data_IF_443574770459
#
_entry.id   IF_443574770459
#
_cell.length_a   1.000
_cell.length_b   1.000
_cell.length_c   1.000
_cell.angle_alpha   90.00
_cell.angle_beta   90.00
_cell.angle_gamma   90.00
#
_symmetry.space_group_name_H-M   'P 1'
#
loop_
_entity.id
_entity.type
_entity.pdbx_description
1 polymer ?
#
# COMPACT_ATOMS: atom_id res chain seq x y z
N UNK A 1 0.51 16.10 4.47
CA UNK A 1 1.88 16.59 4.92
C UNK A 1 2.89 16.80 3.69
N UNK A 2 3.18 16.00 2.93
CA UNK A 2 4.16 16.46 1.73
C UNK A 2 3.69 17.55 1.28
N UNK A 3 2.38 17.91 1.12
CA UNK A 3 1.88 19.00 0.01
C UNK A 3 1.63 19.86 0.98
N UNK A 4 1.83 20.07 2.17
CA UNK A 4 1.65 21.16 2.92
C UNK A 4 3.66 21.56 2.96
N UNK A 5 4.31 21.18 2.94
CA UNK A 5 6.07 21.48 2.86
C UNK A 5 5.78 21.58 1.33
N UNK A 6 5.64 20.81 0.46
CA UNK A 6 6.40 21.33 -1.16
C UNK A 6 5.34 22.45 -1.40
N UNK A 7 4.22 22.47 -1.46
CA UNK A 7 3.09 23.75 -1.95
C UNK A 7 2.29 24.29 -0.62
N UNK A 8 2.52 25.30 -0.09
CA UNK A 8 1.44 25.96 1.34
C UNK A 8 0.38 26.54 0.41
N UNK A 9 0.38 26.93 -0.67
CA UNK A 9 -0.74 27.46 -0.97
C UNK A 9 -1.81 26.92 -1.73
N UNK A 10 -1.01 25.62 -2.47
CA UNK A 10 -1.74 24.49 -2.89
C UNK A 10 -2.38 23.65 -1.55
N UNK A 11 -1.32 23.44 -0.79
CA UNK A 11 -2.36 22.65 0.30
C UNK A 11 -3.85 23.57 1.20
N UNK A 12 -3.34 24.82 1.35
CA UNK A 12 -4.47 25.57 1.58
C UNK A 12 -5.64 25.56 0.22
N UNK A 13 -5.48 25.30 -0.66
CA UNK A 13 -6.49 25.14 -1.60
C UNK A 13 -7.14 23.99 -1.25
N UNK A 14 -6.82 23.13 -0.97
CA UNK A 14 -6.89 21.34 -1.03
C UNK A 14 -7.86 21.08 0.07
N UNK A 15 -7.74 22.32 0.96
CA UNK A 15 -8.02 22.09 2.52
C UNK A 15 -9.60 22.87 2.11
N UNK A 16 -9.88 24.00 1.23
CA UNK A 16 -10.68 24.72 1.15
C UNK A 16 -12.01 24.22 -0.02
N UNK A 17 -11.59 23.04 -0.71
CA UNK A 17 -12.00 22.52 -1.90
C UNK A 17 -13.04 21.34 -1.22
N UNK A 18 -11.80 20.81 0.16
CA UNK A 18 -12.79 19.45 1.15
C UNK A 18 -13.45 18.70 0.02
N UNK A 19 -14.29 18.19 0.38
CA UNK A 19 -15.38 16.77 -0.82
C UNK A 19 -16.07 17.61 -1.60
N UNK A 20 -15.79 18.68 -2.25
CA UNK A 20 -16.45 19.50 -3.10
C UNK A 20 -15.87 19.25 -4.54
N UNK A 21 -16.37 18.92 -5.51
CA UNK A 21 -15.71 18.84 -7.36
C UNK A 21 -15.68 19.99 -7.25
N UNK A 22 -14.59 20.54 -7.94
CA UNK A 22 -13.81 21.44 -8.54
C UNK A 22 -13.94 21.77 -9.69
N UNK A 23 -14.33 22.63 -10.90
CA UNK A 23 -13.52 22.60 -12.24
C UNK A 23 -12.94 22.78 -12.48
N UNK A 24 -12.10 23.15 -11.99
CA UNK A 24 -10.81 23.88 -11.67
C UNK A 24 -9.93 22.75 -12.60
N UNK A 25 -9.57 22.69 -13.78
CA UNK A 25 -8.43 21.81 -14.00
C UNK A 25 -7.03 21.81 -13.81
N UNK A 26 -6.85 23.50 -13.64
CA UNK A 26 -5.33 23.95 -13.10
C UNK A 26 -4.70 22.60 -11.68
N UNK A 27 -6.40 22.97 -10.80
CA UNK A 27 -6.28 23.01 -9.67
C UNK A 27 -5.70 21.47 -9.34
N UNK A 28 -6.18 20.64 -10.16
CA UNK A 28 -6.25 19.15 -10.44
C UNK A 28 -4.85 19.20 -10.70
N UNK A 29 -4.46 19.40 -11.91
CA UNK A 29 -3.43 18.71 -12.51
C UNK A 29 -2.18 19.25 -11.92
N UNK A 30 -1.69 20.91 -10.78
CA UNK A 30 -1.06 20.54 -9.95
C UNK A 30 -1.05 19.71 -8.82
N UNK A 31 -2.21 19.44 -7.76
CA UNK A 31 -2.39 18.29 -7.02
C UNK A 31 -1.91 17.01 -8.17
N UNK A 32 -1.83 16.35 -8.95
CA UNK A 32 -1.34 15.50 -9.72
C UNK A 32 0.15 15.37 -9.78
N UNK A 33 0.12 16.60 -10.51
CA UNK A 33 1.79 16.87 -10.05
C UNK A 33 2.62 16.42 -8.78
N UNK A 34 2.02 17.26 -8.08
CA UNK A 34 2.49 16.91 -6.22
C UNK A 34 2.26 15.34 -6.16
N UNK A 35 1.19 14.60 -6.57
CA UNK A 35 1.28 13.30 -5.79
C UNK A 35 2.16 12.13 -6.81
N UNK A 36 2.05 12.70 -8.09
CA UNK A 36 3.12 12.30 -9.17
C UNK A 36 5.11 12.14 -8.33
N UNK A 37 4.97 13.46 -7.78
CA UNK A 37 6.48 13.28 -6.96
C UNK A 37 6.61 12.70 -5.68
N UNK A 38 5.25 12.73 -4.95
CA UNK A 38 4.91 11.81 -3.77
C UNK A 38 4.94 10.47 -4.00
N UNK A 39 4.16 10.18 -4.94
CA UNK A 39 4.80 8.73 -5.23
C UNK A 39 6.03 8.26 -5.26
N UNK A 40 7.33 8.97 -5.97
CA UNK A 40 8.51 8.58 -6.11
C UNK A 40 9.42 8.63 -5.11
N UNK A 41 9.46 9.61 -4.57
CA UNK A 41 10.03 10.13 -2.90
C UNK A 41 9.43 9.81 -1.80
N UNK A 42 8.18 9.66 -1.69
CA UNK A 42 7.83 9.54 -0.11
C UNK A 42 7.40 10.58 0.70
N UNK A 43 7.53 10.37 1.62
CA UNK A 43 7.09 11.36 2.87
C UNK A 43 8.20 11.08 3.55
N UNK A 44 9.03 10.82 3.78
CA UNK A 44 10.38 10.75 4.50
C UNK A 44 11.24 12.09 5.09
N UNK A 45 11.46 12.85 5.77
CA UNK A 45 11.56 14.23 5.97
C UNK A 45 13.06 14.34 5.48
N UNK A 46 14.44 13.80 5.83
CA UNK A 46 15.42 13.78 5.04
C UNK A 46 14.92 13.72 3.21
N UNK A 47 14.04 12.67 2.85
CA UNK A 47 13.76 13.29 1.37
C UNK A 47 13.26 14.16 0.76
N UNK A 48 12.26 14.64 1.37
CA UNK A 48 11.27 15.78 1.17
C UNK A 48 12.40 16.71 1.80
N UNK A 49 13.10 16.95 2.41
CA UNK A 49 13.88 18.37 2.65
C UNK A 49 14.82 18.59 1.23
N UNK A 50 15.45 17.21 1.15
CA UNK A 50 16.68 16.89 -0.28
C UNK A 50 15.84 17.34 -1.65
N UNK A 51 14.59 17.13 -2.01
CA UNK A 51 13.71 17.36 -2.61
C UNK A 51 13.49 18.81 -2.98
N UNK A 52 13.28 19.67 -1.41
CA UNK A 52 12.94 21.13 -1.81
C UNK A 52 14.27 21.72 -2.06
N UNK A 53 15.45 21.45 -1.08
CA UNK A 53 16.62 22.17 -2.17
C UNK A 53 16.95 21.69 -3.47
N UNK A 54 16.80 20.59 -3.85
CA UNK A 54 17.34 20.92 -5.33
C UNK A 54 16.35 20.36 -6.13
N UNK A 55 14.99 20.39 -6.50
CA UNK A 55 14.00 20.13 -7.08
C UNK A 55 13.97 19.19 -7.50
N UNK A 56 14.54 17.79 -7.13
CA UNK A 56 15.28 16.96 -8.55
C UNK A 56 14.82 15.71 -7.80
N UNK A 57 14.13 14.66 -8.19
CA UNK A 57 13.58 13.56 -7.64
C UNK A 57 15.35 12.75 -7.88
N UNK A 58 15.93 12.75 -8.71
CA UNK A 58 17.10 11.78 -9.16
C UNK A 58 18.03 12.10 -7.61
N UNK A 59 18.07 12.89 -6.81
CA UNK A 59 18.56 13.58 -5.62
C UNK A 59 18.23 12.54 -4.58
N UNK A 60 16.58 12.66 -4.85
CA UNK A 60 16.45 11.60 -3.49
C UNK A 60 16.44 10.04 -3.54
N UNK A 61 17.12 9.77 -4.90
CA UNK A 61 17.18 8.07 -5.17
C UNK A 61 18.08 7.92 -4.18
N UNK A 62 19.25 8.47 -3.51
CA UNK A 62 20.53 7.99 -2.96
C UNK A 62 20.38 8.39 -1.26
N UNK A 63 19.26 9.38 -0.93
CA UNK A 63 18.89 9.32 0.25
C UNK A 63 17.48 8.16 0.59
N UNK A 64 16.23 7.15 -0.43
CA UNK A 64 16.22 6.61 -0.23
C UNK A 64 17.03 4.54 0.04
N UNK A 65 18.24 5.19 -0.48
CA UNK A 65 19.04 3.87 -0.69
C UNK A 65 19.03 3.75 0.59
N UNK A 66 19.88 5.16 0.99
CA UNK A 66 20.45 5.29 2.68
C UNK A 66 19.61 5.14 3.76
N UNK A 67 17.94 5.44 3.14
CA UNK A 67 17.20 4.79 4.24
C UNK A 67 16.95 3.44 4.37
N UNK A 68 16.75 2.79 3.48
CA UNK A 68 16.86 1.24 2.70
C UNK A 68 17.93 0.88 3.66
N UNK A 69 19.19 0.66 3.31
CA UNK A 69 20.10 0.37 4.34
C UNK A 69 20.21 0.72 5.61
N UNK A 70 19.50 2.01 6.04
CA UNK A 70 19.24 1.61 7.68
C UNK A 70 18.61 0.69 8.55
N UNK A 71 17.51 0.39 7.20
CA UNK A 71 16.47 0.03 8.05
C UNK A 71 16.85 -1.56 7.76
N UNK A 72 17.91 -2.44 6.87
CA UNK A 72 18.26 -3.51 6.83
C UNK A 72 19.17 -3.64 7.72
N UNK A 73 20.47 -2.58 8.21
CA UNK A 73 20.83 -2.94 9.29
C UNK A 73 20.36 -2.86 10.57
N UNK A 74 19.63 -1.95 10.96
CA UNK A 74 18.29 -2.45 12.55
C UNK A 74 17.80 -3.73 12.75
N UNK A 75 17.33 -4.14 11.55
CA UNK A 75 16.59 -5.23 11.14
C UNK A 75 17.82 -6.60 11.89
N UNK A 76 18.57 -6.59 11.03
CA UNK A 76 20.08 -7.70 11.70
C UNK A 76 19.81 -7.11 13.45
N UNK A 77 20.08 -5.83 13.94
CA UNK A 77 20.39 -6.29 15.03
C UNK A 77 19.01 -6.96 16.20
N UNK A 78 18.00 -6.47 15.92
CA UNK A 78 16.85 -6.73 16.83
C UNK A 78 16.30 -7.87 16.65
N UNK A 79 16.63 -8.39 15.27
CA UNK A 79 16.17 -10.01 14.95
C UNK A 79 17.12 -11.16 15.00
N UNK A 80 18.19 -10.99 15.38
CA UNK A 80 18.96 -12.12 15.65
C UNK A 80 20.13 -12.65 14.29
N UNK A 81 18.85 -11.97 13.21
CA UNK A 81 19.66 -12.96 12.04
C UNK A 81 20.82 -11.91 11.27
N UNK A 82 21.74 -12.93 11.16
CA UNK A 82 23.30 -12.03 10.47
C UNK A 82 23.15 -11.52 9.15
N UNK A 83 21.82 -12.43 8.53
CA UNK A 83 22.36 -12.05 6.92
C UNK A 83 21.44 -11.23 6.72
N UNK A 84 21.80 -10.04 5.86
CA UNK A 84 20.67 -9.04 5.73
C UNK A 84 20.29 -8.90 4.42
N UNK A 85 20.85 -9.86 3.72
CA UNK A 85 20.16 -10.21 2.31
C UNK A 85 18.71 -11.03 2.33
N UNK A 86 18.23 -11.45 3.62
CA UNK A 86 16.58 -12.02 3.62
C UNK A 86 15.51 -10.47 4.02
N UNK A 87 16.12 -9.58 4.51
CA UNK A 87 15.26 -8.64 4.87
C UNK A 87 15.07 -7.90 2.86
N UNK A 88 16.09 -7.83 2.42
CA UNK A 88 16.06 -7.59 1.12
C UNK A 88 15.37 -8.28 0.24
N UNK A 89 15.11 -9.52 -0.07
CA UNK A 89 14.83 -10.44 -0.33
C UNK A 89 13.12 -10.65 0.11
N UNK A 90 12.90 -10.17 1.74
CA UNK A 90 11.33 -10.11 1.63
C UNK A 90 10.56 -8.53 1.05
N UNK A 91 11.43 -7.60 0.78
CA UNK A 91 10.85 -6.47 0.13
C UNK A 91 10.93 -6.62 -1.45
N UNK A 92 12.01 -7.34 -2.01
CA UNK A 92 11.33 -7.74 -3.58
C UNK A 92 10.57 -8.55 -3.32
N UNK A 93 10.06 -9.28 -2.84
CA UNK A 93 9.48 -10.44 -2.60
C UNK A 93 7.81 -10.42 -2.74
N UNK A 94 7.74 -8.97 -1.59
CA UNK A 94 6.51 -8.30 -1.15
C UNK A 94 5.99 -7.21 -2.76
N UNK A 95 7.31 -6.99 -3.13
CA UNK A 95 6.38 -6.55 -4.62
C UNK A 95 6.31 -7.10 -5.45
N UNK A 96 7.25 -8.42 -6.16
CA UNK A 96 6.47 -9.00 -6.97
C UNK A 96 4.98 -10.06 -6.65
N UNK A 97 5.01 -10.51 -5.00
CA UNK A 97 3.71 -11.02 -4.77
C UNK A 97 2.27 -9.39 -5.19
N UNK A 98 2.89 -8.28 -5.01
CA UNK A 98 1.83 -7.39 -5.40
C UNK A 98 1.43 -6.93 -6.70
N UNK A 99 2.31 -7.38 -7.35
CA UNK A 99 2.26 -7.44 -8.82
C UNK A 99 1.91 -8.38 -9.34
N UNK A 100 1.25 -9.90 -8.43
CA UNK A 100 1.06 -11.06 -9.08
C UNK A 100 -0.46 -11.25 -8.74
N UNK A 101 -0.76 -10.14 -7.73
CA UNK A 101 -1.69 -10.65 -6.81
C UNK A 101 -3.32 -10.43 -7.62
N UNK A 102 -3.46 -9.50 -8.82
CA UNK A 102 -4.16 -9.24 -9.14
C UNK A 102 -5.26 -9.59 -9.89
N UNK A 103 -5.03 -11.31 -9.55
CA UNK A 103 -5.89 -12.24 -10.27
C UNK A 103 -6.19 -13.65 -9.38
N UNK A 104 -6.02 -13.76 -8.13
CA UNK A 104 -6.54 -15.01 -7.87
C UNK A 104 -6.27 -14.86 -5.67
N UNK A 105 -7.62 -15.36 -5.62
CA UNK A 105 -7.50 -15.11 -3.42
C UNK A 105 -6.35 -16.37 -3.19
N UNK A 106 -5.96 -16.16 -2.79
CA UNK A 106 -4.67 -16.92 -2.28
C UNK A 106 -5.05 -17.65 -0.76
N UNK A 107 -4.85 -19.04 -0.38
CA UNK A 107 -5.28 -19.87 0.98
C UNK A 107 -4.06 -19.62 1.31
N UNK A 108 -2.73 -19.09 1.23
CA UNK A 108 -1.52 -19.28 2.34
C UNK A 108 -1.54 -17.75 2.37
N UNK A 109 -0.76 -17.62 4.31
CA UNK A 109 -0.76 -15.81 4.59
C UNK A 109 0.65 -15.66 3.72
N UNK A 110 0.62 -14.08 3.83
CA UNK A 110 1.88 -13.40 3.30
C UNK A 110 3.66 -14.12 3.89
N UNK A 111 2.96 -14.36 5.45
CA UNK A 111 4.54 -15.19 5.83
C UNK A 111 4.77 -16.42 5.22
N UNK A 112 3.82 -17.58 5.06
CA UNK A 112 3.97 -18.15 4.60
C UNK A 112 4.84 -18.71 2.86
N UNK A 113 4.26 -17.73 2.52
CA UNK A 113 4.53 -17.15 0.72
C UNK A 113 6.24 -16.70 0.47
N UNK A 114 5.76 -15.53 1.84
CA UNK A 114 7.48 -15.27 2.05
C UNK A 114 8.73 -16.37 1.98
N UNK A 115 8.22 -17.01 2.93
CA UNK A 115 9.00 -18.53 3.64
C UNK A 115 9.21 -18.80 2.27
N UNK A 116 8.07 -19.22 1.36
CA UNK A 116 8.61 -20.15 0.26
C UNK A 116 8.92 -19.89 -0.56
N UNK A 117 9.50 -18.03 -0.88
CA UNK A 117 9.98 -17.50 -2.10
C UNK A 117 11.35 -17.90 -1.74
N UNK A 118 11.89 -17.07 -0.84
CA UNK A 118 13.24 -16.79 -0.12
C UNK A 118 13.85 -18.03 0.09
N UNK A 119 13.14 -19.17 0.17
CA UNK A 119 13.69 -20.46 0.54
C UNK A 119 14.08 -21.45 -0.58
N UNK A 120 13.05 -21.28 -1.93
CA UNK A 120 12.64 -21.67 -3.01
C UNK A 120 14.60 -22.12 -4.14
N UNK A 121 15.37 -21.40 -3.63
CA UNK A 121 16.30 -21.85 -4.68
C UNK A 121 17.52 -22.60 -3.28
N UNK A 122 16.91 -23.04 -2.17
CA UNK A 122 18.04 -24.42 -1.42
C UNK A 122 19.28 -23.25 -0.76
N UNK A 123 19.44 -22.08 -1.26
CA UNK A 123 20.60 -21.49 -0.70
C UNK A 123 20.44 -21.09 0.25
N UNK A 124 19.64 -21.21 1.43
CA UNK A 124 19.30 -20.57 2.58
C UNK A 124 18.64 -21.33 3.29
N UNK A 125 19.14 -22.12 4.09
CA UNK A 125 18.01 -22.99 4.96
C UNK A 125 17.65 -22.00 6.80
N UNK A 126 16.77 -21.16 6.38
CA UNK A 126 15.55 -20.30 7.05
C UNK A 126 14.92 -21.11 7.50
N UNK A 127 14.46 -21.40 8.78
CA UNK A 127 13.63 -21.70 9.79
C UNK A 127 12.03 -20.53 9.25
N UNK A 128 11.16 -21.38 9.18
CA UNK A 128 9.13 -20.43 8.81
C UNK A 128 9.27 -19.52 10.41
N UNK A 129 9.94 -20.07 11.63
CA UNK A 129 9.98 -19.10 13.12
C UNK A 129 11.44 -17.92 12.92
N UNK A 130 12.44 -18.19 12.33
CA UNK A 130 12.97 -17.04 11.70
C UNK A 130 12.32 -15.90 10.89
N UNK A 131 12.03 -16.45 9.25
CA UNK A 131 11.22 -15.72 9.27
C UNK A 131 9.72 -14.56 9.23
N UNK A 132 9.09 -14.73 10.16
CA UNK A 132 8.07 -14.67 11.08
C UNK A 132 8.80 -13.74 11.94
N UNK A 133 9.60 -13.81 12.50
CA UNK A 133 10.50 -12.89 13.22
C UNK A 133 10.77 -11.80 12.53
N UNK A 134 11.64 -11.85 11.59
CA UNK A 134 11.98 -10.88 10.60
C UNK A 134 10.34 -10.11 9.95
N UNK A 135 9.73 -10.64 9.42
CA UNK A 135 8.28 -10.22 9.26
C UNK A 135 7.81 -9.29 9.96
N UNK A 136 7.33 -9.72 11.61
CA UNK A 136 7.02 -9.19 12.56
C UNK A 136 7.58 -7.61 12.81
N UNK A 137 8.98 -7.99 13.20
CA UNK A 137 9.88 -6.94 13.42
C UNK A 137 9.33 -5.74 12.06
N UNK A 138 9.74 -6.04 11.11
CA UNK A 138 8.89 -4.94 9.73
C UNK A 138 7.83 -4.53 9.97
N UNK A 139 6.86 -5.14 10.46
CA UNK A 139 5.48 -4.61 11.00
C UNK A 139 5.85 -3.60 12.14
N UNK A 140 6.18 -3.96 13.17
CA UNK A 140 6.16 -3.28 14.18
C UNK A 140 6.90 -1.93 14.28
N UNK A 141 8.05 -2.01 13.32
CA UNK A 141 8.68 -0.43 13.24
C UNK A 141 8.03 0.05 12.12
N UNK A 142 6.99 -0.32 11.99
CA UNK A 142 5.89 0.85 11.00
C UNK A 142 6.59 0.56 9.59
N UNK A 143 7.75 -0.59 8.53
CA UNK A 143 8.05 -0.24 7.73
C UNK A 143 7.28 -0.95 6.75
N UNK A 144 6.68 -1.94 6.64
CA UNK A 144 5.44 -2.10 6.32
C UNK A 144 4.07 -2.64 7.19
N UNK A 145 2.90 -2.87 6.27
CA UNK A 145 2.15 -3.05 6.78
C UNK A 145 1.02 -4.30 6.03
N UNK A 146 0.20 -5.19 7.31
CA UNK A 146 -0.22 -5.66 6.53
C UNK A 146 -1.89 -5.91 5.62
N UNK A 147 -2.61 -6.30 5.41
CA UNK A 147 -3.84 -6.26 4.86
C UNK A 147 -4.75 -7.42 5.04
N UNK A 148 -5.47 -7.43 5.50
CA UNK A 148 -6.96 -8.66 5.65
C UNK A 148 -7.16 -9.17 4.47
N UNK A 149 -7.76 -9.82 4.40
CA UNK A 149 -8.83 -10.35 3.34
C UNK A 149 -10.24 -10.68 3.84
N UNK A 150 -11.69 -10.34 3.40
CA UNK A 150 -12.89 -10.59 4.14
C UNK A 150 -13.01 -11.53 2.56
N UNK A 151 -13.67 -12.98 2.87
CA UNK A 151 -14.27 -13.76 2.03
C UNK A 151 -15.73 -13.37 2.01
N UNK A 152 -16.64 -13.41 0.51
CA UNK A 152 -17.70 -13.53 0.16
C UNK A 152 -18.83 -12.03 0.53
N UNK A 153 -17.76 -10.77 1.05
CA UNK A 153 -18.03 -9.82 1.83
C UNK A 153 -18.89 -10.20 3.33
N UNK A 154 -18.81 -11.11 3.68
CA UNK A 154 -18.77 -11.79 5.20
C UNK A 154 -17.60 -11.31 6.23
N UNK A 155 -17.92 -10.62 7.01
CA UNK A 155 -17.20 -9.60 7.66
C UNK A 155 -16.72 -10.46 9.17
N UNK A 156 -17.50 -11.96 9.23
CA UNK A 156 -17.00 -13.06 10.31
C UNK A 156 -16.12 -13.89 9.66
N UNK A 157 -15.95 -13.72 8.07
CA UNK A 157 -14.87 -14.73 7.82
C UNK A 157 -13.65 -13.94 7.35
N UNK A 158 -13.23 -13.34 8.34
CA UNK A 158 -11.78 -12.37 7.77
C UNK A 158 -10.61 -13.14 8.17
N UNK A 159 -9.82 -12.78 7.10
CA UNK A 159 -8.61 -13.78 7.17
C UNK A 159 -7.06 -12.49 7.25
N UNK A 160 -6.79 -12.35 8.55
CA UNK A 160 -5.62 -11.83 8.30
C UNK A 160 -4.28 -11.73 7.96
N UNK A 161 -3.56 -10.89 7.29
CA UNK A 161 -2.60 -11.13 7.06
C UNK A 161 -2.09 -11.75 5.70
N UNK A 162 -3.23 -11.24 4.54
CA UNK A 162 -2.82 -11.66 3.49
C UNK A 162 -1.51 -11.19 2.48
N UNK A 163 -1.68 -10.16 2.53
CA UNK A 163 -0.78 -9.09 1.73
C UNK A 163 -0.26 -8.42 2.67
N UNK A 164 0.93 -7.68 2.15
CA UNK A 164 1.74 -6.30 2.67
C UNK A 164 1.93 -5.51 1.74
N UNK A 165 2.27 -4.36 2.38
CA UNK A 165 2.41 -2.98 1.73
C UNK A 165 3.28 -2.35 2.67
N UNK A 166 4.08 -1.72 1.48
CA UNK A 166 4.78 -0.77 2.39
C UNK A 166 4.34 0.82 3.13
N UNK A 167 4.96 0.97 4.34
CA UNK A 167 3.96 1.94 4.93
C UNK A 167 4.90 3.71 4.46
N UNK A 168 5.71 3.42 3.10
CA UNK A 168 6.07 4.78 2.80
C UNK A 168 6.32 4.63 0.83
N UNK A 169 5.42 5.31 0.54
CA UNK A 169 5.76 5.16 -0.82
C UNK A 169 6.66 5.42 -1.98
N UNK A 170 8.01 6.10 -1.27
CA UNK A 170 9.42 6.32 -1.57
C UNK A 170 9.95 4.84 -1.61
N UNK A 171 9.74 4.78 -0.19
CA UNK A 171 10.62 3.30 -0.11
C UNK A 171 10.07 1.93 -0.99
N UNK A 172 8.62 2.04 -1.13
CA UNK A 172 8.08 1.06 -2.26
C UNK A 172 7.94 0.88 -3.44
N UNK A 173 8.20 2.76 -3.89
CA UNK A 173 8.65 3.01 -5.42
C UNK A 173 10.45 2.39 -5.87
N UNK A 174 10.88 3.04 -4.21
CA UNK A 174 12.61 2.32 -4.59
C UNK A 174 12.79 1.03 -4.83
N UNK A 175 11.70 0.23 -4.41
CA UNK A 175 11.90 -1.71 -4.27
C UNK A 175 11.33 -2.62 -5.27
N UNK A 176 10.26 -1.41 -5.78
CA UNK A 176 9.40 -2.32 -6.96
C UNK A 176 10.66 -1.74 -8.33
N UNK A 177 11.26 -0.88 -8.34
CA UNK A 177 12.06 -0.49 -9.24
C UNK A 177 13.26 -1.79 -8.96
N UNK A 178 14.13 -1.98 -7.85
CA UNK A 178 14.80 -2.93 -7.89
C UNK A 178 14.43 -4.18 -8.34
N UNK A 179 13.19 -4.50 -7.93
CA UNK A 179 12.32 -5.97 -8.02
C UNK A 179 12.49 -6.09 -9.86
N UNK A 180 12.26 -5.17 -10.60
CA UNK A 180 12.14 -5.07 -12.12
C UNK A 180 10.85 -5.03 -12.78
N UNK A 181 9.56 -4.36 -11.62
CA UNK A 181 9.03 -4.01 -11.72
C UNK A 181 8.49 -3.12 -13.24
N UNK A 182 7.89 -3.70 -14.48
CA UNK A 182 7.65 -2.08 -15.11
C UNK A 182 6.41 -0.93 -14.56
N UNK A 183 6.75 0.02 -14.76
CA UNK A 183 6.96 1.50 -14.84
C UNK A 183 5.01 1.36 -14.84
N UNK A 184 4.13 1.10 -15.84
CA UNK A 184 2.81 0.89 -15.51
C UNK A 184 2.51 -0.43 -14.27
N UNK A 185 2.92 -0.81 -13.78
CA UNK A 185 2.40 -1.58 -13.26
C UNK A 185 2.61 -0.81 -11.25
N UNK A 186 4.04 -0.57 -11.76
CA UNK A 186 4.42 0.45 -10.33
C UNK A 186 3.64 1.45 -10.12
N UNK A 187 2.65 2.10 -11.09
CA UNK A 187 1.96 3.00 -10.98
C UNK A 187 0.84 2.80 -10.39
N UNK A 188 0.30 1.69 -10.82
CA UNK A 188 -0.71 0.85 -10.16
C UNK A 188 -1.08 0.57 -8.88
N UNK A 189 0.27 -0.26 -8.71
CA UNK A 189 0.78 -0.46 -7.50
C UNK A 189 0.77 0.29 -6.25
N UNK A 190 1.62 1.28 -6.54
CA UNK A 190 2.01 3.09 -5.30
C UNK A 190 0.46 3.40 -5.67
N UNK A 191 -0.54 3.35 -6.61
CA UNK A 191 -1.96 3.79 -5.94
C UNK A 191 -2.87 3.45 -5.17
N UNK A 192 -2.82 1.97 -5.31
CA UNK A 192 -3.29 1.27 -4.39
C UNK A 192 -2.48 0.91 -2.82
N UNK A 193 -1.52 1.13 -2.76
CA UNK A 193 -0.78 1.38 -1.24
C UNK A 193 -1.10 2.83 -0.52
N UNK A 194 -1.11 3.46 -1.42
CA UNK A 194 -1.61 5.07 -0.87
C UNK A 194 -2.39 4.72 -0.55
N UNK A 195 -3.56 4.00 -1.39
CA UNK A 195 -4.89 4.20 -0.13
C UNK A 195 -4.75 3.13 1.07
N UNK A 196 -4.36 2.39 0.78
CA UNK A 196 -3.49 1.27 2.18
C UNK A 196 -2.97 2.29 2.99
N UNK A 197 -2.36 2.81 3.12
CA UNK A 197 -1.74 3.92 3.99
C UNK A 197 -2.36 4.75 4.57
N UNK A 198 -3.44 5.03 3.58
CA UNK A 198 -4.42 6.53 4.13
C UNK A 198 -5.55 5.69 4.99
N UNK A 199 -5.96 4.29 4.70
CA UNK A 199 -7.05 3.16 5.63
C UNK A 199 -5.87 3.23 6.55
N UNK A 200 -4.53 2.34 6.32
CA UNK A 200 -3.92 1.76 7.60
C UNK A 200 -3.69 3.27 9.46
N UNK A 201 -3.86 5.04 8.38
CA UNK A 201 -3.66 5.69 9.18
C UNK A 201 -5.07 5.99 10.00
N UNK A 202 -6.02 5.50 9.35
CA UNK A 202 -7.75 5.54 9.77
C UNK A 202 -7.89 4.51 11.07
N UNK A 203 -7.41 3.67 10.94
CA UNK A 203 -7.48 2.69 12.39
C UNK A 203 -6.81 3.01 13.11
N UNK A 204 -6.07 3.79 13.33
CA UNK A 204 -5.30 4.58 14.94
C UNK A 204 -6.06 5.37 15.63
N UNK A 205 -8.05 5.36 15.08
CA UNK A 205 -8.93 6.10 15.72
C UNK A 205 -10.00 4.80 16.23
N UNK A 206 -9.61 4.69 17.14
CA UNK A 206 -10.85 3.44 17.83
C UNK A 206 -12.24 3.70 17.50
N UNK A 207 -12.87 2.61 16.71
CA UNK A 207 -14.14 2.43 16.72
C UNK A 207 -14.80 2.89 15.34
N UNK A 208 -13.74 3.47 14.50
CA UNK A 208 -14.30 4.31 13.13
C UNK A 208 -14.35 2.52 12.20
N UNK A 209 -13.67 1.84 11.76
CA UNK A 209 -13.46 0.71 11.27
C UNK A 209 -13.68 -0.34 11.73
N UNK A 210 -14.58 -1.88 11.09
CA UNK A 210 -14.69 -2.68 12.18
C UNK A 210 -13.69 -3.48 12.25
N UNK A 211 -12.55 -3.36 11.05
CA UNK A 211 -11.31 -3.97 11.28
C UNK A 211 -9.77 -3.60 12.03
N UNK A 212 -8.71 -4.32 12.23
CA UNK A 212 -7.74 -3.99 12.71
C UNK A 212 -6.61 -3.66 12.03
N UNK A 213 -6.75 -3.87 10.63
CA UNK A 213 -6.27 -3.75 9.91
C UNK A 213 -6.92 -3.48 8.46
N UNK A 214 -6.15 -3.10 7.67
CA UNK A 214 -6.80 -2.74 6.21
C UNK A 214 -7.12 -4.13 5.56
N UNK A 215 -8.46 -4.55 5.09
CA UNK A 215 -9.01 -5.66 4.13
C UNK A 215 -9.22 -5.12 2.38
N UNK A 216 -8.85 -6.23 1.61
CA UNK A 216 -9.42 -6.24 0.58
C UNK A 216 -10.85 -7.69 0.86
N UNK A 217 -11.44 -7.59 -0.27
CA UNK A 217 -12.56 -8.78 -0.52
C UNK A 217 -12.70 -9.27 -1.77
N UNK A 218 -12.95 -10.56 -1.02
CA UNK A 218 -13.03 -11.53 -2.48
C UNK A 218 -14.30 -11.57 -2.28
N UNK A 219 -15.28 -11.54 -3.80
CA UNK A 219 -16.86 -12.01 -3.97
C UNK A 219 -17.01 -12.60 -5.32
N UNK A 220 -17.70 -13.64 -5.43
CA UNK A 220 -17.79 -14.36 -6.31
C UNK A 220 -16.31 -14.62 -7.03
N UNK A 221 -16.28 -14.33 -8.14
CA UNK A 221 -14.83 -14.80 -9.23
C UNK A 221 -14.15 -13.90 -9.19
N UNK A 222 -14.37 -12.62 -8.21
CA UNK A 222 -13.66 -11.27 -8.46
C UNK A 222 -13.40 -10.60 -7.10
N UNK A 223 -12.40 -9.74 -7.21
CA UNK A 223 -11.61 -8.97 -5.86
C UNK A 223 -11.83 -8.08 -5.97
N UNK A 224 -12.10 -7.12 -4.59
CA UNK A 224 -12.27 -5.65 -4.25
C UNK A 224 -11.21 -5.09 -3.54
N UNK A 225 -10.49 -4.23 -4.20
CA UNK A 225 -9.02 -3.70 -3.66
C UNK A 225 -9.19 -3.45 -1.88
N UNK A 226 -10.39 -2.62 -1.77
CA UNK A 226 -10.68 -2.38 -0.49
C UNK A 226 -11.78 -2.37 0.12
N UNK A 227 -12.42 -3.05 1.05
CA UNK A 227 -13.58 -3.32 1.75
C UNK A 227 -13.54 -2.40 3.13
N UNK A 228 -14.08 -1.66 3.38
CA UNK A 228 -14.62 -0.26 4.36
C UNK A 228 -15.75 -0.52 5.34
N UNK A 229 -15.96 -0.66 6.30
CA UNK A 229 -17.26 -0.70 7.08
C UNK A 229 -16.79 0.27 8.19
N UNK A 230 -18.25 1.03 8.25
CA UNK A 230 -17.75 2.47 9.21
C UNK A 230 -19.15 1.65 10.67
N UNK A 231 -18.53 1.60 11.85
CA UNK A 231 -19.02 1.10 12.95
C UNK A 231 -20.19 2.08 13.36
N UNK A 232 -19.81 3.32 12.96
CA UNK A 232 -20.95 4.38 13.45
C UNK A 232 -22.00 4.07 12.41
N UNK A 233 -21.74 4.79 11.23
CA UNK A 233 -22.58 4.98 10.29
C UNK A 233 -22.85 3.41 10.07
N UNK A 234 -22.77 2.62 9.87
CA UNK A 234 -23.16 1.22 10.02
C UNK A 234 -22.89 1.35 8.40
N UNK A 235 -22.42 1.93 7.48
CA UNK A 235 -22.12 1.97 5.85
C UNK A 235 -20.90 1.46 5.67
N UNK A 236 -21.19 0.41 4.44
CA UNK A 236 -20.12 -0.40 3.57
C UNK A 236 -19.57 0.63 2.65
N UNK A 237 -18.20 0.48 2.55
CA UNK A 237 -18.31 1.01 1.16
C UNK A 237 -16.66 -0.01 0.35
N UNK A 238 -16.99 -0.60 -1.24
CA UNK A 238 -16.11 -0.77 -1.66
C UNK A 238 -15.08 -0.10 -2.31
N UNK A 239 -13.86 -0.08 -2.18
CA UNK A 239 -12.98 0.93 -2.94
C UNK A 239 -11.93 0.40 -4.24
N UNK A 240 -12.04 0.52 -5.23
CA UNK A 240 -11.42 0.40 -6.05
C UNK A 240 -10.11 1.21 -7.06
N UNK A 241 -9.10 0.77 -6.90
CA UNK A 241 -7.92 1.99 -7.20
C UNK A 241 -7.51 1.47 -8.51
N UNK A 242 -7.94 0.90 -9.50
CA UNK A 242 -7.71 0.75 -10.85
C UNK A 242 -8.72 0.48 -11.68
N UNK A 243 -9.04 0.59 -13.11
CA UNK A 243 -10.10 0.26 -13.72
C UNK A 243 -10.57 -0.81 -14.66
N UNK A 244 -9.22 -1.60 -13.83
CA UNK A 244 -10.08 -3.37 -13.95
C UNK A 244 -11.22 -3.40 -14.00
N UNK A 245 -12.05 -3.53 -15.85
CA UNK A 245 -13.72 -4.21 -15.63
C UNK A 245 -13.75 -4.83 -15.04
N UNK A 246 -13.18 -6.53 -15.08
CA UNK A 246 -13.62 -7.72 -14.33
C UNK A 246 -13.91 -7.20 -13.16
N UNK A 247 -12.77 -6.20 -12.37
CA UNK A 247 -13.50 -5.97 -10.78
C UNK A 247 -14.29 -4.72 -10.70
N UNK A 248 -14.58 -4.03 -11.69
CA UNK A 248 -15.59 -3.42 -11.65
C UNK A 248 -17.15 -4.04 -11.59
N UNK A 249 -17.18 -5.38 -12.63
CA UNK A 249 -18.09 -5.53 -12.17
C UNK A 249 -18.52 -6.36 -10.91
N UNK A 250 -17.28 -6.97 -10.61
CA UNK A 250 -17.28 -7.21 -9.19
C UNK A 250 -17.97 -6.86 -7.90
N UNK A 251 -17.67 -5.21 -8.56
CA UNK A 251 -18.02 -4.15 -6.83
C UNK A 251 -19.52 -3.49 -7.27
N UNK A 252 -19.77 -3.73 -8.79
CA UNK A 252 -21.20 -3.61 -9.03
C UNK A 252 -22.09 -4.74 -8.91
N UNK A 253 -21.85 -5.90 -9.07
CA UNK A 253 -22.84 -6.90 -8.85
C UNK A 253 -22.89 -7.02 -7.12
N UNK A 254 -21.91 -6.80 -6.10
CA UNK A 254 -22.08 -6.57 -4.87
C UNK A 254 -22.83 -5.59 -3.97
N UNK A 255 -22.77 -4.42 -4.90
CA UNK A 255 -23.49 -3.34 -4.70
C UNK A 255 -25.31 -3.19 -4.90
N UNK A 256 -25.10 -4.16 -6.29
CA UNK A 256 -26.77 -4.56 -6.33
C UNK A 256 -27.33 -5.82 -5.51
N UNK A 257 -26.26 -6.61 -4.78
CA UNK A 257 -26.48 -7.59 -4.10
C UNK A 257 -26.93 -6.95 -2.06
N UNK A 258 -26.55 -5.74 -2.82
CA UNK A 258 -26.91 -5.00 -1.05
C UNK A 258 -25.69 -5.64 0.08
N UNK A 259 -24.37 -5.93 -0.33
CA UNK A 259 -23.34 -6.24 0.21
C UNK A 259 -22.64 -5.43 0.51
N UNK A 260 -22.61 -4.23 -0.16
CA UNK A 260 -22.06 -2.74 0.18
C UNK A 260 -23.23 -1.57 -0.11
N UNK A 261 -23.09 -0.09 0.35
CA UNK A 261 -23.77 0.27 0.36
C UNK A 261 -23.32 1.85 -0.53
N UNK A 262 -21.90 2.08 -0.80
CA UNK A 262 -21.35 2.84 -1.53
C UNK A 262 -19.95 2.14 -2.59
N UNK A 263 -19.84 2.65 -3.69
CA UNK A 263 -18.87 2.47 -4.68
C UNK A 263 -17.62 3.43 -4.73
N UNK A 264 -16.45 3.69 -4.62
CA UNK A 264 -15.30 4.33 -4.63
C UNK A 264 -14.79 3.84 -5.47
N UNK A 265 -14.35 4.97 -6.77
CA UNK A 265 -13.15 4.80 -7.83
C UNK A 265 -12.43 6.04 -7.61
N UNK A 266 -11.24 5.40 -7.12
CA UNK A 266 -10.03 6.37 -7.41
C UNK A 266 -9.19 6.12 -8.34
N UNK A 267 -9.26 6.87 -9.60
CA UNK A 267 -9.32 6.74 -11.04
C UNK A 267 -8.45 8.08 -11.47
N UNK A 268 -7.48 8.21 -12.37
CA UNK A 268 -6.83 9.26 -13.01
C UNK A 268 -7.81 9.92 -14.53
N UNK A 269 -8.84 9.30 -14.52
CA UNK A 269 -9.83 9.83 -15.48
C UNK A 269 -10.79 10.65 -15.04
N UNK A 270 -10.70 12.25 -15.28
CA UNK A 270 -11.67 13.15 -15.11
C UNK A 270 -12.59 13.23 -15.91
N UNK A 271 -13.52 12.07 -16.04
CA UNK A 271 -14.30 12.08 -16.68
C UNK A 271 -16.05 11.36 -15.89
#
# INVERSE_FOLDING_TARGET
>A
EFLAAANQELFQQYLMVGSSISEDHIFYQRLRSSYDIYCQIGGYPSVVEKYLMTGSVRTCLDELARIADIFLNESMQYTDISDIGIFREIFLNICHLLAMEKKSSRQDSIGNLLHNLVTKDGTRNLSEATMMRAFNWLYLSKVIGFCGEIIELDILDFRPGRRAYFMDLGIANFYMNQAGIDEASIKDMLNENYVYINLAKRLDFPGEIAFETPAFASYKDGEIDFYVQSLQERIRYAIRTNNDILAVDTSKAALKAGKVDYLLYLTDDTH
#
